data_IF_424139165207
#
_entry.id   IF_424139165207
#
_cell.length_a   1.000
_cell.length_b   1.000
_cell.length_c   1.000
_cell.angle_alpha   90.00
_cell.angle_beta   90.00
_cell.angle_gamma   90.00
#
_symmetry.space_group_name_H-M   'P 1'
#
loop_
_entity.id
_entity.type
_entity.pdbx_description
1 polymer ?
#
# COMPACT_ATOMS: atom_id res chain seq x y z
N UNK A 1 30.77 -69.41 -11.72
CA UNK A 1 29.25 -68.69 -11.80
C UNK A 1 28.57 -68.90 -10.42
N UNK A 2 29.01 -67.91 -9.47
CA UNK A 2 28.30 -66.22 -9.66
C UNK A 2 26.81 -66.45 -8.72
N UNK A 3 26.71 -65.59 -8.24
CA UNK A 3 25.71 -65.08 -6.97
C UNK A 3 25.82 -66.38 -5.79
N UNK A 4 26.32 -65.82 -4.28
CA UNK A 4 25.39 -65.86 -3.32
C UNK A 4 26.24 -66.05 -1.94
N UNK A 5 25.51 -64.15 -1.28
CA UNK A 5 25.32 -64.05 0.13
C UNK A 5 26.20 -64.09 0.80
N UNK A 6 26.63 -62.91 0.96
CA UNK A 6 26.70 -62.23 2.55
C UNK A 6 25.96 -61.29 2.87
N UNK A 7 24.81 -61.87 4.15
CA UNK A 7 24.15 -61.30 4.90
C UNK A 7 24.14 -60.99 6.49
N UNK A 8 24.59 -60.12 6.57
CA UNK A 8 24.97 -59.87 8.22
C UNK A 8 24.83 -58.60 8.65
N UNK A 9 23.48 -58.44 8.96
CA UNK A 9 22.90 -57.38 10.06
C UNK A 9 24.00 -56.40 10.33
N UNK A 10 23.86 -54.90 10.08
CA UNK A 10 24.36 -53.95 10.62
C UNK A 10 23.17 -52.95 10.76
N UNK A 11 22.51 -52.97 12.26
CA UNK A 11 22.02 -52.25 12.56
C UNK A 11 22.22 -51.04 13.45
N UNK A 12 21.76 -50.12 13.93
CA UNK A 12 22.68 -48.95 14.69
C UNK A 12 24.16 -48.44 13.99
N UNK A 13 24.43 -47.35 14.09
CA UNK A 13 24.82 -46.20 14.08
C UNK A 13 24.69 -44.58 13.36
N UNK A 14 23.27 -44.32 12.95
CA UNK A 14 23.38 -42.98 11.60
C UNK A 14 22.48 -42.10 12.33
N UNK A 15 22.52 -41.59 13.61
CA UNK A 15 21.30 -40.06 13.63
C UNK A 15 22.32 -39.28 14.22
N UNK A 16 22.59 -38.54 13.11
CA UNK A 16 23.37 -37.14 13.19
C UNK A 16 24.36 -36.59 12.07
N UNK A 17 24.08 -36.44 11.12
CA UNK A 17 23.90 -35.74 9.82
C UNK A 17 22.87 -34.68 9.28
N UNK A 18 22.14 -34.44 9.63
CA UNK A 18 21.84 -32.94 8.76
C UNK A 18 21.11 -31.58 9.51
N UNK A 19 22.68 -31.08 9.54
CA UNK A 19 22.22 -29.42 9.93
C UNK A 19 22.29 -29.05 7.88
N UNK A 20 21.39 -27.93 7.73
CA UNK A 20 21.44 -26.93 6.85
C UNK A 20 20.48 -27.61 6.15
N UNK A 21 19.18 -27.90 6.32
CA UNK A 21 18.00 -27.62 5.61
C UNK A 21 16.99 -27.15 6.67
N UNK A 22 17.21 -25.77 7.08
CA UNK A 22 16.25 -24.89 7.98
C UNK A 22 16.60 -23.23 7.25
N UNK A 23 15.15 -23.04 6.75
CA UNK A 23 14.72 -21.74 6.69
C UNK A 23 15.56 -20.76 5.49
N UNK A 24 15.43 -21.10 4.57
CA UNK A 24 15.08 -20.05 3.40
C UNK A 24 13.07 -20.16 3.30
N UNK A 25 12.56 -19.29 4.26
CA UNK A 25 11.36 -18.97 3.99
C UNK A 25 11.55 -17.53 2.77
N UNK A 26 11.22 -17.76 1.40
CA UNK A 26 11.55 -16.50 0.81
C UNK A 26 10.23 -16.03 0.83
N UNK A 27 10.50 -14.28 1.42
CA UNK A 27 10.15 -13.83 1.58
C UNK A 27 9.03 -12.65 0.37
N UNK A 28 7.93 -13.54 0.78
CA UNK A 28 6.78 -13.49 -0.77
C UNK A 28 7.48 -11.41 -1.23
N UNK A 29 7.18 -11.09 -2.06
CA UNK A 29 7.13 -10.31 -2.35
C UNK A 29 6.51 -9.25 -3.35
N UNK A 30 5.89 -8.43 -3.71
CA UNK A 30 4.93 -7.60 -4.66
C UNK A 30 5.59 -6.51 -5.48
N UNK A 31 5.37 -6.73 -6.56
CA UNK A 31 6.30 -6.02 -7.62
C UNK A 31 5.36 -4.61 -7.67
N UNK A 32 5.91 -3.37 -7.91
CA UNK A 32 4.90 -1.94 -8.36
C UNK A 32 5.33 -1.91 -9.23
N UNK A 33 4.75 -1.17 -10.15
CA UNK A 33 5.09 -0.11 -11.47
C UNK A 33 5.60 0.85 -11.34
N UNK A 34 6.76 1.35 -10.73
CA UNK A 34 7.53 2.77 -9.83
C UNK A 34 7.75 3.25 -11.42
N UNK A 35 8.53 2.85 -12.49
CA UNK A 35 9.16 3.74 -13.41
C UNK A 35 7.69 4.06 -14.21
N UNK A 36 6.67 3.04 -14.31
CA UNK A 36 5.37 3.54 -15.04
C UNK A 36 4.41 4.77 -13.84
N UNK A 37 4.66 4.35 -13.08
CA UNK A 37 4.06 5.70 -12.21
C UNK A 37 4.85 6.82 -11.69
N UNK A 38 5.46 6.84 -12.89
CA UNK A 38 6.68 8.16 -12.41
C UNK A 38 6.38 8.70 -13.67
N UNK A 39 6.71 7.79 -14.69
CA UNK A 39 6.42 8.79 -16.15
C UNK A 39 4.96 8.86 -16.17
N UNK A 40 4.26 8.48 -15.82
CA UNK A 40 2.86 9.16 -16.07
C UNK A 40 2.79 10.10 -14.89
N UNK A 41 3.01 10.47 -13.76
CA UNK A 41 2.60 11.56 -12.66
C UNK A 41 3.46 12.51 -13.13
N UNK A 42 4.82 12.21 -13.74
CA UNK A 42 5.77 13.26 -14.04
C UNK A 42 4.82 14.21 -15.63
N UNK A 43 4.23 13.13 -16.41
CA UNK A 43 3.65 14.23 -17.48
C UNK A 43 1.95 14.80 -16.65
N UNK A 44 2.01 14.56 -15.94
CA UNK A 44 0.52 14.77 -15.13
C UNK A 44 0.92 16.42 -14.50
N UNK A 45 2.32 16.11 -14.04
CA UNK A 45 2.73 17.10 -12.75
C UNK A 45 3.29 18.20 -14.48
N UNK A 46 3.82 17.70 -15.96
CA UNK A 46 4.13 18.60 -16.55
C UNK A 46 3.20 19.84 -17.06
N UNK A 47 1.64 18.45 -17.10
CA UNK A 47 0.35 19.64 -18.30
C UNK A 47 -0.24 20.35 -16.94
N UNK A 48 -0.41 19.76 -15.88
CA UNK A 48 -1.41 20.33 -14.82
C UNK A 48 -0.01 20.84 -13.37
N UNK A 49 0.91 21.68 -13.88
CA UNK A 49 1.60 22.06 -12.96
C UNK A 49 1.20 22.32 -11.51
N UNK A 50 -0.24 22.48 -11.26
CA UNK A 50 -0.63 23.30 -10.23
C UNK A 50 -1.57 22.11 -9.31
N UNK A 51 -1.59 20.55 -10.06
CA UNK A 51 -2.00 19.81 -9.59
C UNK A 51 -1.08 19.10 -7.88
N UNK A 52 -1.57 19.66 -6.93
CA UNK A 52 -0.79 19.37 -5.38
C UNK A 52 -0.55 18.01 -5.32
N UNK A 53 -2.19 16.73 -5.99
CA UNK A 53 -1.80 15.46 -5.54
C UNK A 53 -0.80 14.60 -6.36
N UNK A 54 -0.84 15.44 -8.30
CA UNK A 54 0.57 14.72 -8.81
C UNK A 54 1.77 15.01 -8.13
N UNK A 55 1.87 15.69 -7.96
CA UNK A 55 2.98 16.24 -7.30
C UNK A 55 3.80 16.17 -6.29
N UNK A 56 2.63 15.37 -5.14
CA UNK A 56 2.71 14.72 -3.88
C UNK A 56 3.28 13.16 -4.25
N UNK A 57 2.23 12.73 -5.30
CA UNK A 57 2.56 11.30 -5.61
C UNK A 57 3.62 11.31 -6.49
N UNK A 58 4.28 12.15 -7.13
CA UNK A 58 5.44 12.43 -7.76
C UNK A 58 6.57 12.16 -6.69
N UNK A 59 6.24 12.84 -6.04
CA UNK A 59 7.53 12.52 -4.43
C UNK A 59 7.29 11.64 -4.13
N UNK A 60 6.18 10.64 -4.01
CA UNK A 60 6.12 9.35 -3.10
C UNK A 60 6.98 8.28 -4.16
N UNK A 61 6.67 8.39 -5.28
CA UNK A 61 6.90 7.51 -6.44
C UNK A 61 8.73 7.44 -6.47
N UNK A 62 9.32 8.64 -6.99
CA UNK A 62 10.55 8.62 -6.70
C UNK A 62 11.16 8.41 -5.15
N UNK A 63 10.56 9.01 -4.04
CA UNK A 63 10.93 8.24 -2.74
C UNK A 63 11.14 7.08 -2.64
N UNK A 64 10.05 6.14 -2.92
CA UNK A 64 9.90 4.95 -3.00
C UNK A 64 11.52 4.41 -4.01
N UNK A 65 11.63 4.97 -5.14
CA UNK A 65 12.52 4.60 -6.21
C UNK A 65 13.76 4.85 -5.18
N UNK A 66 13.66 5.53 -4.65
CA UNK A 66 15.44 6.03 -3.61
C UNK A 66 15.60 4.76 -2.87
N UNK A 67 14.43 4.54 -1.78
CA UNK A 67 14.77 3.97 -0.86
C UNK A 67 14.88 2.40 -0.95
N UNK A 68 14.36 1.58 -1.80
CA UNK A 68 14.78 0.60 -2.16
C UNK A 68 16.17 -0.18 -3.42
N UNK A 69 16.50 1.10 -3.57
CA UNK A 69 17.61 1.18 -4.76
C UNK A 69 16.87 0.45 -5.69
N UNK A 70 15.93 0.16 -6.51
CA UNK A 70 15.56 -1.22 -7.74
C UNK A 70 14.25 -1.12 -8.75
N UNK A 71 14.45 -1.28 -9.28
CA UNK A 71 13.53 -1.18 -10.24
C UNK A 71 13.54 -2.29 -11.18
N UNK A 72 12.10 -3.00 -11.36
CA UNK A 72 10.65 -2.64 -10.74
C UNK A 72 11.18 -3.10 -9.07
N UNK A 73 10.31 -2.23 -8.40
CA UNK A 73 10.52 -1.69 -6.80
C UNK A 73 9.71 -3.59 -6.52
N UNK A 74 9.84 -4.11 -5.02
CA UNK A 74 9.85 -5.25 -4.36
C UNK A 74 9.52 -4.57 -3.27
N UNK A 75 8.12 -5.18 -2.80
CA UNK A 75 7.89 -4.82 -1.37
C UNK A 75 7.88 -5.91 -0.50
N UNK A 76 8.57 -6.08 0.29
CA UNK A 76 8.72 -7.03 1.46
C UNK A 76 6.61 -7.56 1.54
N UNK A 77 6.48 -8.26 2.04
CA UNK A 77 4.90 -9.05 2.83
C UNK A 77 4.90 -9.06 3.86
N UNK A 78 6.42 -9.12 4.49
CA UNK A 78 6.63 -8.96 6.13
C UNK A 78 6.86 -7.83 6.62
N UNK A 79 5.90 -6.59 6.75
CA UNK A 79 6.32 -5.48 7.42
C UNK A 79 5.24 -6.06 8.32
N UNK A 80 6.26 -5.52 9.87
CA UNK A 80 5.99 -6.45 10.90
C UNK A 80 4.65 -5.31 11.82
N UNK A 81 3.51 -5.09 11.44
CA UNK A 81 2.34 -5.01 11.71
C UNK A 81 1.96 -3.34 12.20
N UNK A 82 2.96 -2.83 11.41
CA UNK A 82 2.96 -1.16 11.95
C UNK A 82 1.75 -0.61 10.28
N UNK A 83 1.03 0.52 10.98
CA UNK A 83 -0.44 0.80 9.96
C UNK A 83 0.90 1.34 8.92
N UNK A 84 -0.29 1.38 7.91
CA UNK A 84 0.71 1.80 6.31
C UNK A 84 1.10 3.56 6.83
N UNK A 85 2.20 3.92 6.29
CA UNK A 85 3.04 5.01 6.34
C UNK A 85 2.65 6.20 5.44
N UNK A 86 1.84 7.09 5.31
CA UNK A 86 1.23 8.49 4.95
C UNK A 86 2.82 8.43 4.16
N UNK A 87 4.32 8.21 4.11
CA UNK A 87 5.15 8.32 3.52
C UNK A 87 5.66 6.61 3.34
N UNK A 88 5.55 6.28 2.29
CA UNK A 88 5.83 4.91 1.88
C UNK A 88 7.27 4.51 1.91
N UNK A 89 8.05 5.07 1.93
CA UNK A 89 9.79 5.27 1.39
C UNK A 89 10.58 4.45 2.73
N UNK A 90 9.44 3.45 3.57
CA UNK A 90 10.56 3.27 4.88
C UNK A 90 11.91 3.10 4.88
N UNK A 91 12.48 2.37 5.55
CA UNK A 91 13.55 1.98 5.56
C UNK A 91 15.03 1.85 4.60
N UNK A 92 15.39 3.06 4.06
CA UNK A 92 16.65 2.74 3.06
C UNK A 92 17.16 1.62 3.00
N UNK A 93 17.33 0.49 1.79
CA UNK A 93 18.10 -0.14 1.67
C UNK A 93 19.69 0.27 1.40
N UNK A 94 20.87 -0.71 1.76
CA UNK A 94 22.29 -0.42 1.49
C UNK A 94 22.20 -0.79 0.11
N UNK A 95 22.76 0.14 -0.48
CA UNK A 95 23.06 -0.33 -1.85
C UNK A 95 24.20 -1.82 -2.03
N UNK A 96 23.53 -2.24 -3.33
CA UNK A 96 24.68 -3.65 -3.38
C UNK A 96 26.04 -3.15 -4.19
N UNK A 97 25.75 -1.88 -5.41
CA UNK A 97 26.97 -1.38 -5.73
C UNK A 97 26.80 0.41 -5.39
N UNK A 98 27.97 1.13 -5.87
CA UNK A 98 27.89 2.55 -6.12
C UNK A 98 27.38 3.05 -7.36
N UNK A 99 26.87 2.15 -8.04
CA UNK A 99 26.00 2.76 -9.26
C UNK A 99 24.62 2.85 -9.09
N UNK A 100 24.25 2.19 -8.33
CA UNK A 100 22.88 1.96 -7.47
C UNK A 100 22.79 2.86 -6.40
N UNK A 101 23.98 3.57 -5.95
CA UNK A 101 24.32 4.78 -5.47
C UNK A 101 23.69 5.98 -6.08
N UNK A 102 24.40 6.46 -7.03
CA UNK A 102 24.23 7.34 -7.92
C UNK A 102 22.77 7.10 -8.07
N UNK A 103 22.18 6.49 -9.01
CA UNK A 103 20.60 6.51 -9.39
C UNK A 103 19.43 6.85 -8.38
N UNK A 104 20.01 6.09 -7.32
CA UNK A 104 18.90 6.44 -6.09
C UNK A 104 19.50 7.82 -5.45
N UNK A 105 20.39 8.85 -5.81
CA UNK A 105 20.18 10.18 -5.33
C UNK A 105 19.65 10.73 -6.48
N UNK A 106 19.49 10.48 -7.48
CA UNK A 106 18.60 11.43 -8.41
C UNK A 106 17.07 11.32 -8.37
N UNK A 107 16.47 10.20 -7.86
CA UNK A 107 15.61 10.47 -7.53
C UNK A 107 14.70 11.09 -5.84
N UNK A 108 15.87 11.05 -5.22
CA UNK A 108 16.34 11.51 -3.81
C UNK A 108 15.76 13.47 -4.43
N UNK A 109 16.77 13.50 -5.01
CA UNK A 109 16.03 15.20 -5.75
C UNK A 109 15.38 15.45 -6.24
N UNK A 110 14.57 14.55 -6.91
CA UNK A 110 13.35 14.39 -7.50
C UNK A 110 12.69 14.24 -6.82
N UNK A 111 12.34 13.50 -5.86
CA UNK A 111 11.13 13.42 -4.74
C UNK A 111 10.97 15.16 -3.78
N UNK A 112 12.38 15.48 -3.82
CA UNK A 112 12.57 16.80 -2.85
C UNK A 112 11.95 17.67 -3.77
N UNK A 113 12.08 17.73 -4.86
CA UNK A 113 11.79 18.94 -5.95
C UNK A 113 10.51 19.00 -5.93
N UNK A 114 9.81 17.59 -6.29
CA UNK A 114 8.35 17.69 -6.15
C UNK A 114 7.53 18.13 -5.17
N UNK A 115 7.97 17.39 -3.99
CA UNK A 115 7.34 18.11 -2.77
C UNK A 115 7.65 19.23 -2.19
N UNK A 116 8.45 20.01 -2.64
CA UNK A 116 8.85 21.72 -2.48
C UNK A 116 7.26 22.35 -3.28
N UNK A 117 7.43 21.66 -4.44
CA UNK A 117 6.51 22.31 -5.46
C UNK A 117 5.12 22.14 -4.92
N UNK A 118 5.07 20.95 -4.55
CA UNK A 118 3.75 20.88 -3.49
C UNK A 118 3.18 21.48 -2.17
N UNK A 119 4.37 21.78 -1.96
CA UNK A 119 3.74 22.91 -0.49
C UNK A 119 3.88 23.94 -0.92
N UNK A 120 4.25 24.57 -2.13
CA UNK A 120 4.12 25.93 -2.08
C UNK A 120 2.52 26.19 -2.82
N UNK A 121 2.18 25.27 -3.41
CA UNK A 121 0.64 25.28 -3.56
C UNK A 121 0.04 24.82 -2.90
N UNK A 122 0.39 23.84 -1.76
CA UNK A 122 -0.29 23.92 -0.28
C UNK A 122 0.44 24.07 1.13
N UNK A 123 0.06 24.89 1.34
CA UNK A 123 1.76 25.24 2.87
C UNK A 123 0.89 24.74 3.35
N UNK A 124 -0.64 24.66 3.98
CA UNK A 124 -0.71 23.76 5.37
C UNK A 124 -0.63 22.12 5.30
N UNK A 125 -0.58 21.65 4.38
CA UNK A 125 -0.08 20.60 3.92
C UNK A 125 0.22 19.71 5.07
N UNK A 126 0.16 19.14 6.31
CA UNK A 126 0.92 18.05 7.05
C UNK A 126 1.35 17.11 6.71
N UNK A 127 0.93 16.16 5.51
CA UNK A 127 1.24 15.20 4.96
C UNK A 127 2.65 15.33 3.92
N UNK A 128 2.59 16.73 2.87
CA UNK A 128 3.66 17.41 2.33
C UNK A 128 5.01 17.55 3.19
N UNK A 129 4.61 18.09 4.32
CA UNK A 129 5.52 18.67 5.55
C UNK A 129 6.46 17.50 5.71
N UNK A 130 5.44 15.99 6.30
CA UNK A 130 5.97 15.19 6.52
C UNK A 130 6.86 14.37 5.70
N UNK A 131 6.75 13.83 4.61
CA UNK A 131 7.45 13.97 3.05
C UNK A 131 8.61 14.50 3.53
N UNK A 132 8.73 15.92 3.01
CA UNK A 132 9.66 16.51 3.15
C UNK A 132 10.64 16.86 4.16
N UNK A 133 10.47 16.18 5.78
CA UNK A 133 11.00 15.99 6.64
C UNK A 133 12.16 14.77 6.44
N UNK A 134 11.15 13.72 6.23
CA UNK A 134 11.93 12.36 5.69
C UNK A 134 12.71 12.71 4.80
N UNK A 135 12.28 13.23 3.71
CA UNK A 135 13.57 13.52 2.59
C UNK A 135 14.98 14.41 3.00
N UNK A 136 14.21 15.21 3.70
CA UNK A 136 15.61 15.97 4.74
C UNK A 136 16.44 15.43 5.53
N UNK A 137 15.55 14.25 6.07
CA UNK A 137 16.57 13.46 6.84
C UNK A 137 17.53 12.36 6.11
N UNK A 138 16.68 12.07 5.16
CA UNK A 138 17.79 11.00 4.08
C UNK A 138 18.95 11.73 3.38
N UNK A 139 18.69 12.99 3.05
CA UNK A 139 19.65 14.10 2.67
C UNK A 139 20.90 14.27 3.45
N UNK A 140 20.79 13.40 4.58
CA UNK A 140 21.77 13.53 5.54
C UNK A 140 21.67 14.51 7.07
N UNK A 141 20.09 15.71 6.35
CA UNK A 141 20.25 17.16 7.78
C UNK A 141 19.41 16.58 8.96
N UNK A 142 19.93 15.94 9.52
CA UNK A 142 18.74 15.15 11.09
C UNK A 142 18.84 16.04 11.71
N UNK A 143 19.02 16.91 12.19
CA UNK A 143 18.83 17.83 12.89
C UNK A 143 17.85 19.09 12.83
N UNK A 144 17.61 19.20 11.36
CA UNK A 144 16.40 19.48 10.65
C UNK A 144 15.45 19.17 11.00
N UNK A 145 15.53 17.79 10.04
CA UNK A 145 14.32 17.06 10.01
C UNK A 145 13.75 17.15 11.40
N UNK A 146 14.58 16.54 12.71
CA UNK A 146 14.07 16.85 13.73
C UNK A 146 12.91 18.03 13.88
N UNK A 147 13.71 18.84 14.02
CA UNK A 147 13.10 20.59 13.86
C UNK A 147 11.07 20.05 13.28
N UNK A 148 11.53 19.81 12.05
CA UNK A 148 10.33 19.77 11.26
C UNK A 148 9.89 18.96 11.90
N UNK A 149 9.72 17.26 12.22
CA UNK A 149 9.16 16.28 12.74
C UNK A 149 8.61 16.89 13.95
N UNK A 150 9.05 17.66 14.85
CA UNK A 150 8.35 17.82 16.48
C UNK A 150 7.37 19.01 15.97
N UNK A 151 7.42 20.29 14.91
CA UNK A 151 6.34 21.24 14.37
C UNK A 151 5.25 20.09 13.80
N UNK A 152 5.31 19.07 13.15
CA UNK A 152 4.88 18.17 12.26
C UNK A 152 4.13 17.45 13.12
N UNK A 153 4.66 16.90 14.66
CA UNK A 153 3.98 15.98 15.30
C UNK A 153 3.01 17.15 16.62
N UNK A 154 3.52 18.17 16.61
CA UNK A 154 2.17 19.28 17.29
C UNK A 154 1.16 19.51 16.61
N UNK A 155 1.28 19.72 15.45
CA UNK A 155 0.46 20.46 14.95
C UNK A 155 -0.41 19.35 13.96
N UNK A 156 -0.47 17.44 13.95
CA UNK A 156 -0.99 16.55 13.25
C UNK A 156 -1.67 16.01 15.02
N UNK A 157 -1.37 16.04 16.05
CA UNK A 157 -1.95 15.82 17.09
C UNK A 157 -2.98 17.00 17.76
N UNK A 158 -2.55 18.36 17.76
CA UNK A 158 -3.77 19.35 17.43
C UNK A 158 -5.32 19.32 16.49
N UNK A 159 -4.73 18.51 15.63
CA UNK A 159 -5.91 18.42 14.21
C UNK A 159 -6.57 17.25 14.51
N UNK A 160 -6.15 15.97 15.46
CA UNK A 160 -6.14 14.75 14.95
C UNK A 160 -6.81 13.98 16.65
N UNK A 161 -6.49 14.76 17.55
CA UNK A 161 -6.80 14.63 19.22
C UNK A 161 -7.99 14.47 19.63
N UNK A 162 -8.91 15.07 18.32
CA UNK A 162 -10.58 14.81 18.67
C UNK A 162 -11.35 13.89 17.50
N UNK A 163 -10.37 13.61 16.68
CA UNK A 163 -11.13 12.34 16.26
C UNK A 163 -11.52 11.09 16.69
N UNK A 164 -12.92 10.35 15.85
CA UNK A 164 -13.87 9.24 16.54
C UNK A 164 -13.33 8.12 15.55
N UNK A 165 -12.83 8.91 14.47
CA UNK A 165 -12.84 7.77 12.94
C UNK A 165 -11.69 8.20 12.00
N UNK A 166 -10.39 7.34 11.32
CA UNK A 166 -9.66 8.00 10.76
C UNK A 166 -9.88 8.30 8.91
N UNK A 167 -9.03 9.56 8.81
CA UNK A 167 -9.53 9.21 6.90
C UNK A 167 -8.92 8.27 6.41
N UNK A 168 -9.75 8.12 5.22
CA UNK A 168 -9.65 7.09 4.05
C UNK A 168 -7.97 6.80 3.95
N UNK A 169 -7.81 5.56 4.36
CA UNK A 169 -6.09 4.73 4.24
C UNK A 169 -5.65 4.95 5.51
N UNK A 170 -6.80 4.72 6.45
CA UNK A 170 -5.85 4.65 7.82
C UNK A 170 -4.93 5.93 8.41
N UNK A 171 -4.97 6.95 7.73
CA UNK A 171 -3.74 7.66 8.57
C UNK A 171 -4.48 8.63 9.47
N UNK A 172 -3.28 8.41 9.88
CA UNK A 172 -3.15 9.74 11.11
C UNK A 172 -1.35 10.41 11.27
N UNK A 173 -1.20 11.49 11.09
CA UNK A 173 0.41 12.13 10.83
C UNK A 173 0.55 11.85 12.20
N UNK A 174 0.06 11.77 13.32
CA UNK A 174 0.30 11.93 14.74
C UNK A 174 1.17 10.80 14.80
N UNK A 175 0.84 9.32 14.50
CA UNK A 175 0.97 7.89 14.87
C UNK A 175 2.63 8.02 14.02
N UNK A 176 2.35 8.70 12.85
CA UNK A 176 3.63 8.20 12.12
C UNK A 176 4.50 8.79 12.27
N UNK A 177 4.36 10.56 12.56
CA UNK A 177 5.54 11.52 12.29
C UNK A 177 6.50 10.73 13.89
N UNK A 178 5.69 10.65 14.53
CA UNK A 178 6.46 9.76 16.38
C UNK A 178 7.07 8.72 15.80
N UNK A 179 6.84 7.76 14.81
CA UNK A 179 7.71 6.79 14.45
C UNK A 179 9.09 7.18 13.74
N UNK A 180 9.07 8.24 13.09
CA UNK A 180 10.45 9.03 12.43
C UNK A 180 10.86 9.37 13.62
N UNK A 181 10.21 10.30 14.47
CA UNK A 181 10.90 11.36 15.48
C UNK A 181 11.17 10.99 16.30
N UNK A 182 11.06 10.09 17.11
CA UNK A 182 11.17 9.07 18.44
C UNK A 182 12.92 8.35 18.07
N UNK A 183 13.19 7.43 17.09
CA UNK A 183 14.44 6.98 16.62
C UNK A 183 15.74 7.87 16.69
N UNK A 184 15.14 9.31 16.88
CA UNK A 184 16.19 10.05 16.46
C UNK A 184 16.14 11.52 17.67
N UNK A 185 15.52 10.87 18.79
CA UNK A 185 15.55 11.50 19.95
C UNK A 185 16.38 10.92 21.05
N UNK A 186 16.91 11.85 21.84
CA UNK A 186 18.28 11.01 23.09
C UNK A 186 17.16 10.25 24.18
N UNK A 187 17.80 9.34 24.68
CA UNK A 187 16.25 8.80 25.30
C UNK A 187 16.44 9.08 26.52
N UNK A 188 17.26 9.75 27.05
CA UNK A 188 17.21 10.52 28.34
C UNK A 188 16.97 11.91 28.46
N UNK A 189 17.52 12.66 27.65
CA UNK A 189 17.38 14.13 27.38
C UNK A 189 16.06 14.43 27.55
N UNK A 190 15.36 13.65 26.21
CA UNK A 190 14.02 13.86 26.01
C UNK A 190 12.62 13.08 26.33
N UNK A 191 13.17 12.33 26.94
CA UNK A 191 12.38 11.54 27.85
C UNK A 191 10.60 11.48 28.02
N UNK A 192 10.87 12.66 28.51
CA UNK A 192 9.24 13.17 28.82
C UNK A 192 8.55 13.55 27.13
N UNK A 193 9.37 13.64 26.51
CA UNK A 193 9.02 14.38 25.35
C UNK A 193 8.39 12.76 24.15
N UNK A 194 9.15 11.91 24.64
CA UNK A 194 9.11 10.49 24.05
C UNK A 194 7.92 9.89 24.47
N UNK A 195 7.58 9.99 25.94
CA UNK A 195 6.40 9.58 26.53
C UNK A 195 5.05 10.25 26.32
N UNK A 196 5.25 11.88 25.85
CA UNK A 196 4.17 12.33 25.77
C UNK A 196 4.03 12.16 23.92
N UNK A 197 5.08 11.72 22.98
CA UNK A 197 4.60 11.55 21.91
C UNK A 197 4.42 10.00 21.45
N UNK A 198 4.89 9.31 22.10
CA UNK A 198 4.30 7.73 22.28
C UNK A 198 2.60 7.67 22.49
N UNK A 199 2.41 8.51 24.04
CA UNK A 199 0.68 8.33 24.56
C UNK A 199 -0.07 8.92 22.94
N UNK A 200 0.38 10.13 22.34
CA UNK A 200 -0.24 10.63 21.41
C UNK A 200 -0.31 9.80 20.09
N UNK A 201 0.44 8.78 20.02
CA UNK A 201 0.31 7.73 18.68
C UNK A 201 -0.47 6.45 19.07
N UNK A 202 -0.19 6.12 20.54
CA UNK A 202 -1.03 5.18 21.06
C UNK A 202 -2.71 5.85 21.02
N UNK A 203 -3.05 6.83 21.39
CA UNK A 203 -4.10 7.20 21.31
C UNK A 203 -5.05 7.17 19.53
N UNK A 204 -3.96 7.38 18.74
CA UNK A 204 -4.44 7.53 17.40
C UNK A 204 -4.80 6.26 17.06
N UNK A 205 -3.70 5.57 17.78
CA UNK A 205 -3.85 3.80 17.51
C UNK A 205 -4.90 3.07 17.66
N UNK A 206 -6.03 3.62 18.33
CA UNK A 206 -7.33 3.15 18.46
C UNK A 206 -8.10 3.29 17.58
N UNK A 207 -8.17 4.72 16.85
CA UNK A 207 -9.18 4.97 15.62
C UNK A 207 -9.20 3.78 14.96
N UNK A 208 -10.93 3.65 14.35
CA UNK A 208 -11.24 2.59 13.45
C UNK A 208 -10.58 3.77 12.35
N UNK A 209 -10.19 2.55 11.39
CA UNK A 209 -9.78 3.00 9.61
C UNK A 209 -10.47 2.49 8.47
N UNK A 210 -10.81 3.58 7.56
CA UNK A 210 -11.47 2.58 6.54
C UNK A 210 -10.53 2.59 5.49
N UNK A 211 -10.54 1.40 4.63
CA UNK A 211 -9.41 0.94 3.43
C UNK A 211 -10.57 0.71 2.22
N UNK A 212 -10.12 1.22 1.31
CA UNK A 212 -11.11 1.64 0.10
C UNK A 212 -10.67 0.71 -1.15
N UNK A 213 -11.22 -0.25 -1.61
CA UNK A 213 -10.97 -1.09 -2.70
C UNK A 213 -11.81 -0.78 -3.66
N UNK A 214 -11.50 -1.12 -4.98
CA UNK A 214 -12.53 -0.87 -6.20
C UNK A 214 -13.65 -2.11 -5.96
N UNK A 215 -14.61 -2.30 -6.16
CA UNK A 215 -15.41 -3.49 -6.55
C UNK A 215 -16.04 -3.41 -8.27
N UNK A 216 -15.57 -4.52 -8.85
CA UNK A 216 -16.95 -4.53 -10.43
C UNK A 216 -17.77 -5.32 -10.21
N UNK A 217 -18.93 -4.78 -10.44
CA UNK A 217 -20.52 -5.70 -10.36
C UNK A 217 -20.36 -6.51 -11.82
N UNK A 218 -20.55 -7.74 -11.37
CA UNK A 218 -20.78 -8.89 -12.44
C UNK A 218 -21.84 -8.69 -13.46
N UNK A 219 -22.56 -8.86 -13.26
CA UNK A 219 -24.03 -8.20 -13.95
C UNK A 219 -24.35 -6.96 -14.24
N UNK A 220 -25.21 -6.43 -15.21
CA UNK A 220 -25.85 -5.16 -15.45
C UNK A 220 -26.84 -4.88 -14.24
N UNK A 221 -27.39 -3.53 -13.93
CA UNK A 221 -28.47 -3.60 -12.93
C UNK A 221 -27.86 -3.33 -11.51
N UNK A 222 -26.85 -4.09 -11.30
CA UNK A 222 -26.53 -4.18 -9.86
C UNK A 222 -25.72 -2.48 -9.34
N UNK A 223 -26.30 -2.46 -8.15
CA UNK A 223 -25.90 -1.33 -7.28
C UNK A 223 -25.19 -1.19 -5.78
N UNK A 224 -24.64 -0.50 -5.41
CA UNK A 224 -23.33 -0.37 -4.40
C UNK A 224 -24.13 -1.62 -2.89
N UNK A 225 -25.83 -1.39 -2.91
CA UNK A 225 -26.42 -2.36 -1.84
C UNK A 225 -26.13 -3.85 -2.62
N UNK A 226 -25.97 -4.14 -3.46
CA UNK A 226 -25.79 -5.23 -4.50
C UNK A 226 -24.55 -5.87 -3.96
N UNK A 227 -23.27 -5.25 -3.84
CA UNK A 227 -22.48 -5.46 -3.81
C UNK A 227 -21.71 -5.88 -2.13
N UNK A 228 -22.28 -4.93 -1.30
CA UNK A 228 -21.89 -4.81 0.16
C UNK A 228 -22.23 -6.16 0.94
N UNK A 229 -21.53 -6.71 1.66
CA UNK A 229 -22.00 -8.21 2.63
C UNK A 229 -21.44 -7.59 3.74
N UNK A 230 -22.30 -6.59 4.37
CA UNK A 230 -21.78 -5.95 5.46
C UNK A 230 -21.64 -6.97 7.23
N UNK A 231 -22.76 -8.18 6.93
CA UNK A 231 -21.93 -9.39 7.94
C UNK A 231 -20.78 -10.16 7.84
N UNK A 232 -21.00 -10.32 6.50
CA UNK A 232 -19.62 -10.75 5.67
C UNK A 232 -18.18 -10.54 6.62
N UNK A 233 -17.57 -11.63 6.88
CA UNK A 233 -16.33 -11.05 7.46
C UNK A 233 -14.99 -12.33 6.76
N UNK A 234 -13.87 -11.58 6.48
CA UNK A 234 -13.23 -12.35 6.13
C UNK A 234 -11.34 -12.09 6.43
N UNK A 235 -10.91 -13.05 6.21
CA UNK A 235 -9.53 -12.32 7.12
C UNK A 235 -8.08 -12.86 6.07
N UNK A 236 -8.21 -11.17 5.61
CA UNK A 236 -7.10 -10.48 4.42
C UNK A 236 -6.04 -9.61 5.04
N UNK A 237 -5.44 -8.93 4.47
CA UNK A 237 -4.34 -8.01 4.85
C UNK A 237 -4.53 -7.02 3.62
N UNK A 238 -5.86 -6.44 4.27
CA UNK A 238 -6.48 -5.57 3.01
C UNK A 238 -5.80 -4.23 3.46
N UNK A 239 -5.02 -3.48 4.43
CA UNK A 239 -4.41 -2.68 4.52
C UNK A 239 -3.12 -2.69 4.35
N UNK A 240 -2.78 -3.70 4.07
CA UNK A 240 -1.33 -3.85 3.13
C UNK A 240 -0.33 -3.72 4.60
N UNK A 241 -0.96 -4.17 5.69
CA UNK A 241 0.52 -3.89 6.52
C UNK A 241 0.96 -5.14 6.79
N UNK A 242 0.98 -6.31 5.75
CA UNK A 242 1.45 -7.75 6.08
C UNK A 242 0.67 -8.70 7.15
N UNK A 243 -0.34 -7.87 7.84
CA UNK A 243 -0.80 -8.82 8.73
C UNK A 243 -2.62 -8.75 8.37
N UNK A 244 -2.68 -10.17 8.22
CA UNK A 244 -4.25 -10.41 7.65
C UNK A 244 -5.15 -10.12 8.99
N UNK A 245 -6.10 -9.50 8.79
CA UNK A 245 -7.48 -9.16 9.90
C UNK A 245 -8.86 -9.21 8.88
N UNK A 246 -9.66 -9.49 10.28
CA UNK A 246 -10.98 -9.69 9.99
C UNK A 246 -11.76 -8.60 9.30
N UNK A 247 -12.01 -8.21 7.69
CA UNK A 247 -12.82 -6.82 7.52
C UNK A 247 -14.44 -7.78 6.89
N UNK A 248 -15.58 -6.55 7.12
CA UNK A 248 -16.40 -6.64 5.85
C UNK A 248 -15.99 -7.08 4.65
N UNK A 249 -16.68 -7.44 3.37
CA UNK A 249 -16.27 -7.97 2.00
C UNK A 249 -17.65 -8.02 1.31
N UNK A 250 -17.71 -8.06 -0.04
CA UNK A 250 -18.55 -7.98 -0.91
C UNK A 250 -19.37 -9.50 -1.70
N UNK A 251 -20.18 -8.93 -2.00
CA UNK A 251 -20.86 -10.45 -2.58
C UNK A 251 -20.19 -11.21 -3.44
N UNK A 252 -20.67 -12.41 -4.00
CA UNK A 252 -20.52 -12.99 -4.98
C UNK A 252 -20.98 -12.74 -6.40
N UNK A 253 -21.37 -11.34 -6.49
CA UNK A 253 -22.13 -10.70 -7.25
C UNK A 253 -21.07 -9.29 -7.83
N UNK A 254 -20.10 -9.27 -7.16
CA UNK A 254 -19.01 -8.43 -7.62
C UNK A 254 -17.61 -9.05 -7.47
N UNK A 255 -16.68 -8.35 -7.61
CA UNK A 255 -14.99 -8.76 -7.87
C UNK A 255 -14.09 -7.37 -7.74
N UNK A 256 -13.03 -7.53 -6.73
CA UNK A 256 -12.14 -6.98 -6.81
C UNK A 256 -11.33 -6.42 -7.76
N UNK A 257 -10.94 -5.20 -8.47
CA UNK A 257 -10.19 -5.01 -9.12
C UNK A 257 -8.94 -4.64 -8.48
N UNK A 258 -7.88 -5.69 -9.18
CA UNK A 258 -6.38 -5.84 -8.65
C UNK A 258 -5.58 -5.96 -9.95
N UNK A 259 -4.67 -5.94 -9.29
CA UNK A 259 -3.00 -5.62 -10.13
C UNK A 259 -2.33 -7.01 -10.00
N UNK A 260 -2.39 -7.89 -11.06
CA UNK A 260 -1.64 -9.37 -10.97
C UNK A 260 -0.59 -8.75 -12.36
N UNK A 261 0.44 -8.33 -12.00
CA UNK A 261 1.70 -8.23 -12.23
C UNK A 261 2.67 -9.03 -12.98
N UNK A 262 2.66 -10.30 -12.44
CA UNK A 262 3.01 -11.15 -12.16
C UNK A 262 2.21 -11.98 -13.27
N UNK A 263 0.80 -12.04 -13.45
CA UNK A 263 0.33 -12.97 -14.09
C UNK A 263 0.31 -14.09 -13.81
N UNK A 264 0.69 -14.49 -12.27
CA UNK A 264 0.28 -15.69 -11.61
C UNK A 264 -0.82 -15.98 -10.96
N UNK A 265 -1.83 -14.99 -10.94
CA UNK A 265 -3.40 -14.88 -10.38
C UNK A 265 -3.29 -15.08 -8.77
N UNK A 266 -1.78 -14.34 -8.25
CA UNK A 266 -1.89 -14.41 -6.70
C UNK A 266 -1.98 -12.83 -6.41
N UNK A 267 -2.85 -13.08 -5.75
CA UNK A 267 -3.24 -11.61 -4.80
C UNK A 267 -3.68 -11.73 -3.17
N UNK A 268 -2.49 -11.55 -2.24
CA UNK A 268 -2.69 -11.62 -1.25
C UNK A 268 -2.23 -10.23 -0.14
N UNK A 269 -2.43 -9.11 -0.57
CA UNK A 269 -2.51 -7.37 -0.17
C UNK A 269 -3.44 -6.86 -0.71
N UNK A 270 -3.99 -5.85 -0.17
CA UNK A 270 -4.60 -5.08 -0.60
C UNK A 270 -3.91 -3.95 -1.14
N UNK A 271 -2.56 -4.04 -1.43
CA UNK A 271 -1.56 -3.67 -2.11
C UNK A 271 -1.44 -3.61 -3.15
N UNK A 272 -1.87 -4.74 -3.61
CA UNK A 272 -3.03 -5.13 -5.07
C UNK A 272 -3.86 -4.72 -5.93
N UNK A 273 -5.10 -4.58 -4.42
CA UNK A 273 -6.17 -4.15 -4.81
C UNK A 273 -5.98 -2.89 -5.53
N UNK A 274 -7.03 -2.69 -6.32
CA UNK A 274 -7.02 -0.50 -6.66
C UNK A 274 -7.93 -0.40 -5.58
N UNK A 275 -7.31 0.63 -5.39
CA UNK A 275 -7.74 1.49 -3.54
C UNK A 275 -6.56 2.92 -3.21
N UNK A 276 -7.52 2.77 -1.97
CA UNK A 276 -6.27 4.01 -1.41
C UNK A 276 -5.31 3.55 -1.03
N UNK A 277 -4.78 2.23 -0.94
CA UNK A 277 -3.45 2.07 -0.29
C UNK A 277 -2.79 0.98 -1.70
N UNK A 278 -3.25 0.78 -2.66
CA UNK A 278 -2.63 0.49 -4.02
C UNK A 278 -1.18 0.65 -4.20
N UNK A 279 -0.14 -0.23 -4.62
CA UNK A 279 1.22 -0.19 -4.94
C UNK A 279 2.02 0.35 -3.73
N UNK A 280 1.57 0.46 -2.33
CA UNK A 280 1.71 0.56 -1.36
C UNK A 280 1.75 2.70 -1.30
N UNK A 281 1.09 3.05 -2.51
CA UNK A 281 1.01 4.61 -2.00
C UNK A 281 -0.50 5.08 -1.41
N UNK A 282 -0.62 6.14 -0.83
CA UNK A 282 -1.21 6.58 -0.17
C UNK A 282 -2.33 7.38 -0.40
N UNK A 283 -2.96 7.40 -2.21
CA UNK A 283 -3.94 7.60 -2.61
C UNK A 283 -5.27 8.29 -2.20
N UNK A 284 -5.89 9.46 -2.68
CA UNK A 284 -6.87 9.78 -2.15
C UNK A 284 -8.22 9.29 -2.15
N UNK A 285 -8.58 8.66 -3.15
CA UNK A 285 -9.65 7.30 -3.86
C UNK A 285 -8.86 6.48 -4.48
N UNK A 286 -9.74 4.99 -4.91
CA UNK A 286 -8.98 4.00 -5.75
C UNK A 286 -8.83 4.25 -7.03
N UNK A 287 -9.39 5.29 -7.84
CA UNK A 287 -9.93 5.64 -9.15
C UNK A 287 -7.97 6.65 -9.33
N UNK A 288 -7.21 7.20 -8.28
CA UNK A 288 -6.07 7.92 -9.16
C UNK A 288 -5.20 6.85 -8.98
N UNK A 289 -4.63 6.01 -8.48
CA UNK A 289 -3.57 4.96 -9.04
C UNK A 289 -4.26 4.31 -10.31
N UNK A 290 -5.38 4.29 -10.75
CA UNK A 290 -5.93 4.06 -12.36
C UNK A 290 -5.12 5.30 -13.34
N UNK A 291 -5.77 6.27 -13.06
CA UNK A 291 -5.31 7.16 -13.64
C UNK A 291 -3.43 7.51 -13.67
N UNK A 292 -2.78 6.77 -12.48
CA UNK A 292 -1.36 6.79 -12.58
C UNK A 292 -1.09 5.95 -13.40
N UNK A 293 -1.90 5.19 -14.31
CA UNK A 293 -1.72 3.87 -15.02
C UNK A 293 -2.16 4.80 -16.43
N UNK A 294 -2.75 5.55 -16.70
CA UNK A 294 -3.03 5.81 -17.79
C UNK A 294 -1.90 7.08 -18.45
N UNK A 295 -1.26 6.06 -19.68
CA UNK A 295 0.02 6.69 -20.66
C UNK A 295 -0.19 7.55 -21.25
N UNK A 296 -1.28 7.48 -21.75
CA UNK A 296 -1.60 8.57 -23.16
C UNK A 296 -2.90 9.79 -22.02
N UNK A 297 -3.10 9.51 -21.02
CA UNK A 297 -3.99 10.83 -20.73
C UNK A 297 -5.67 10.56 -20.59
N UNK A 298 -5.88 10.17 -21.49
CA UNK A 298 -7.11 10.27 -22.37
C UNK A 298 -8.58 10.07 -21.15
N UNK A 299 -8.19 9.47 -19.93
CA UNK A 299 -9.29 9.38 -18.97
C UNK A 299 -9.29 7.72 -18.65
N UNK A 300 -9.46 6.78 -19.47
CA UNK A 300 -9.71 5.67 -19.90
C UNK A 300 -8.51 4.51 -19.80
N UNK A 301 -8.24 3.52 -18.92
CA UNK A 301 -7.41 2.40 -19.39
C UNK A 301 -8.14 1.72 -20.76
N UNK A 302 -6.89 1.63 -21.86
CA UNK A 302 -7.65 0.94 -22.81
C UNK A 302 -6.21 -0.01 -23.45
N UNK A 303 -6.30 -1.64 -23.99
CA UNK A 303 -5.25 -1.83 -24.84
C UNK A 303 -4.28 -2.36 -23.53
N UNK A 304 -2.86 -1.70 -24.16
CA UNK A 304 -1.94 -2.36 -23.22
C UNK A 304 -1.72 -1.58 -22.06
N UNK A 305 -2.54 -0.70 -21.54
CA UNK A 305 -2.66 -0.33 -20.23
C UNK A 305 -3.29 -1.26 -19.20
N UNK A 306 -4.36 -1.93 -19.36
CA UNK A 306 -4.45 -3.32 -19.05
C UNK A 306 -3.86 -4.31 -18.83
N UNK A 307 -2.39 -4.22 -19.22
CA UNK A 307 -1.52 -5.55 -19.07
C UNK A 307 -1.44 -5.37 -17.51
N UNK A 308 -1.87 -7.12 -16.61
CA UNK A 308 -1.60 -6.92 -15.29
C UNK A 308 -3.04 -6.60 -14.53
N UNK A 309 -4.00 -6.16 -15.12
CA UNK A 309 -5.10 -6.01 -14.47
C UNK A 309 -5.83 -6.84 -14.39
N UNK A 310 -6.56 -7.46 -13.23
CA UNK A 310 -7.16 -8.41 -13.12
C UNK A 310 -8.69 -8.24 -11.95
N UNK A 311 -9.39 -9.41 -12.30
CA UNK A 311 -10.89 -9.25 -11.30
C UNK A 311 -10.59 -10.83 -10.36
N UNK A 312 -10.63 -9.94 -9.21
CA UNK A 312 -10.62 -11.23 -8.08
C UNK A 312 -11.90 -11.51 -7.67
N UNK A 313 -12.97 -12.28 -8.04
CA UNK A 313 -14.06 -13.06 -7.43
C UNK A 313 -14.02 -14.17 -6.69
N UNK A 314 -13.69 -13.62 -5.14
CA UNK A 314 -13.87 -14.31 -3.96
C UNK A 314 -15.16 -15.12 -3.92
N UNK A 315 -15.67 -16.64 -4.71
CA UNK A 315 -16.81 -17.07 -4.95
C UNK A 315 -17.16 -17.59 -3.49
N UNK A 316 -16.41 -17.95 -2.83
CA UNK A 316 -16.76 -18.27 -0.99
C UNK A 316 -16.55 -17.81 -0.26
N UNK A 317 -16.54 -16.26 -0.58
CA UNK A 317 -15.93 -15.67 0.63
C UNK A 317 -15.31 -15.54 1.81
N UNK A 318 -14.13 -16.66 1.40
CA UNK A 318 -13.05 -16.68 2.28
C UNK A 318 -11.91 -15.90 2.60
N UNK A 319 -11.29 -14.94 1.39
CA UNK A 319 -10.66 -13.56 1.55
C UNK A 319 -9.35 -14.31 1.09
N UNK A 320 -9.45 -15.87 0.74
CA UNK A 320 -8.03 -16.49 -0.20
C UNK A 320 -8.43 -16.70 -1.10
N UNK A 321 -7.27 -16.62 -2.29
CA UNK A 321 -7.25 -17.06 -3.80
C UNK A 321 -7.47 -18.42 -4.17
N UNK A 322 -8.79 -18.76 -4.62
CA UNK A 322 -8.76 -20.18 -4.83
C UNK A 322 -8.50 -20.07 -6.56
N UNK A 323 -7.75 -21.39 -7.08
CA UNK A 323 -7.91 -21.70 -8.45
C UNK A 323 -9.25 -21.07 -9.49
N UNK A 324 -8.91 -20.08 -10.33
CA UNK A 324 -9.36 -19.59 -11.38
C UNK A 324 -10.57 -18.29 -10.88
N UNK A 325 -10.03 -18.41 -9.84
CA UNK A 325 -10.67 -17.04 -8.99
C UNK A 325 -10.55 -15.54 -9.56
N UNK A 326 -8.94 -15.32 -9.65
CA UNK A 326 -8.21 -14.24 -10.59
C UNK A 326 -8.22 -14.43 -11.86
N UNK A 327 -9.02 -13.63 -12.70
CA UNK A 327 -8.56 -13.75 -14.21
C UNK A 327 -7.95 -12.29 -14.75
N UNK A 328 -7.82 -12.45 -16.13
CA UNK A 328 -7.41 -10.72 -16.37
C UNK A 328 -8.67 -10.61 -16.50
N UNK A 329 -8.73 -9.04 -16.67
CA UNK A 329 -10.04 -8.20 -17.20
C UNK A 329 -10.76 -8.63 -18.45
N UNK A 330 -9.52 -8.38 -19.60
CA UNK A 330 -10.33 -9.20 -20.92
C UNK A 330 -10.90 -10.37 -20.87
N UNK A 331 -10.43 -11.36 -19.92
CA UNK A 331 -11.62 -13.12 -19.94
C UNK A 331 -12.56 -12.33 -19.55
N UNK A 332 -13.59 -11.03 -19.07
CA UNK A 332 -14.67 -10.64 -18.75
C UNK A 332 -15.34 -10.32 -19.76
N UNK A 333 -14.39 -10.01 -20.81
CA UNK A 333 -14.99 -8.93 -21.83
C UNK A 333 -14.33 -7.69 -21.75
N UNK A 334 -14.02 -7.36 -20.81
CA UNK A 334 -13.65 -5.47 -20.63
C UNK A 334 -12.21 -5.27 -20.99
N UNK A 335 -12.52 -4.53 -22.22
CA UNK A 335 -11.97 -3.78 -23.14
C UNK A 335 -11.37 -2.77 -22.81
N UNK A 336 -11.88 -1.41 -21.84
CA UNK A 336 -11.51 -0.10 -21.48
C UNK A 336 -12.04 -0.18 -19.75
N UNK A 337 -11.12 0.79 -18.93
CA UNK A 337 -11.72 0.86 -17.51
C UNK A 337 -11.39 2.60 -17.18
N UNK A 338 -12.68 2.93 -16.97
CA UNK A 338 -12.84 4.54 -16.76
C UNK A 338 -12.59 4.80 -15.41
N UNK A 339 -11.50 5.99 -15.49
CA UNK A 339 -11.30 6.57 -13.94
C UNK A 339 -11.73 7.68 -13.14
N UNK A 340 -12.61 8.13 -14.26
CA UNK A 340 -13.72 9.52 -14.41
C UNK A 340 -14.78 8.98 -13.18
N UNK A 341 -14.60 9.59 -11.80
CA UNK A 341 -15.53 9.38 -11.16
C UNK A 341 -16.37 10.88 -10.73
N UNK A 342 -17.11 10.05 -9.60
CA UNK A 342 -18.03 11.07 -8.77
C UNK A 342 -18.35 10.63 -7.29
N UNK A 343 -18.73 11.48 -6.55
CA UNK A 343 -19.67 11.29 -5.14
C UNK A 343 -20.42 10.80 -5.34
N UNK A 344 -21.11 9.61 -4.28
CA UNK A 344 -22.18 9.04 -4.26
C UNK A 344 -22.49 9.68 -3.19
N UNK A 345 -23.47 10.76 -2.93
CA UNK A 345 -23.73 11.71 -1.75
C UNK A 345 -24.65 11.05 -0.69
N UNK A 346 -25.38 9.96 -1.19
CA UNK A 346 -26.35 9.16 -0.66
C UNK A 346 -25.79 8.50 0.56
N UNK A 347 -25.26 7.96 0.33
CA UNK A 347 -24.08 6.76 1.97
C UNK A 347 -23.71 7.94 2.70
N UNK A 348 -23.52 7.60 3.91
CA UNK A 348 -22.63 7.82 5.19
C UNK A 348 -21.46 7.97 5.05
N UNK A 349 -20.57 7.10 4.04
CA UNK A 349 -19.10 6.74 3.63
C UNK A 349 -18.72 7.67 2.14
N UNK A 350 -19.89 7.85 1.84
CA UNK A 350 -19.29 9.00 0.64
C UNK A 350 -18.48 8.78 -0.61
N UNK A 351 -19.11 7.39 -1.21
CA UNK A 351 -18.53 6.33 -1.76
C UNK A 351 -17.89 6.82 -3.27
N UNK A 352 -16.79 7.10 -3.62
CA UNK A 352 -16.01 7.32 -4.91
C UNK A 352 -16.78 6.40 -5.68
N UNK A 353 -17.07 6.55 -6.90
CA UNK A 353 -17.71 5.70 -7.88
C UNK A 353 -17.78 6.36 -9.50
N UNK A 354 -17.13 5.51 -10.54
CA UNK A 354 -17.22 5.53 -11.96
C UNK A 354 -18.76 5.18 -12.60
N UNK A 355 -19.28 6.07 -13.13
CA UNK A 355 -20.81 5.19 -13.65
C UNK A 355 -20.58 4.24 -14.71
N UNK A 356 -19.17 4.39 -15.49
CA UNK A 356 -19.18 4.04 -16.89
C UNK A 356 -17.16 3.14 -16.35
N UNK A 357 -17.31 2.79 -15.23
CA UNK A 357 -16.25 1.69 -14.86
C UNK A 357 -15.28 1.08 -15.66
N UNK A 358 -16.02 0.05 -16.22
CA UNK A 358 -15.63 -0.87 -17.13
C UNK A 358 -16.84 -0.80 -18.46
N UNK A 359 -15.80 -0.76 -19.10
CA UNK A 359 -16.29 -0.83 -20.75
C UNK A 359 -16.13 -2.09 -21.34
N UNK A 360 -17.32 -2.59 -21.95
CA UNK A 360 -17.37 -3.98 -22.92
C UNK A 360 -17.06 -3.64 -24.40
N UNK A 361 -16.28 -4.96 -24.93
CA UNK A 361 -16.37 -5.01 -26.55
C UNK A 361 -17.86 -4.39 -27.18
N UNK A 362 -19.01 -4.92 -26.81
CA UNK A 362 -20.21 -4.31 -27.06
C UNK A 362 -20.60 -2.77 -27.23
N UNK A 363 -19.92 -1.87 -26.49
CA UNK A 363 -20.16 -0.70 -25.96
C UNK A 363 -20.79 -0.29 -24.60
N UNK A 364 -21.28 -1.67 -24.55
CA UNK A 364 -22.10 -1.18 -22.89
C UNK A 364 -20.74 -1.26 -21.64
N UNK A 365 -21.49 -0.63 -20.52
CA UNK A 365 -20.66 -0.16 -19.79
C UNK A 365 -21.55 -0.75 -18.08
N UNK A 366 -20.61 -0.69 -17.15
CA UNK A 366 -21.03 -0.82 -15.86
C UNK A 366 -20.06 0.06 -14.98
N UNK A 367 -20.96 0.26 -13.73
CA UNK A 367 -20.29 1.18 -12.66
C UNK A 367 -19.09 0.41 -12.22
N UNK A 368 -18.32 1.04 -11.43
CA UNK A 368 -17.13 0.29 -10.94
C UNK A 368 -17.57 1.31 -9.39
N UNK A 369 -17.23 1.00 -8.16
CA UNK A 369 -17.74 1.69 -7.00
C UNK A 369 -16.04 1.44 -5.51
N UNK A 370 -15.43 2.54 -5.72
CA UNK A 370 -14.62 2.72 -4.53
C UNK A 370 -14.69 1.63 -2.86
N UNK A 371 -15.38 0.81 -2.69
CA UNK A 371 -16.40 0.42 -1.35
C UNK A 371 -15.63 0.41 0.54
N UNK A 372 -15.59 1.16 1.21
CA UNK A 372 -15.28 1.29 2.59
C UNK A 372 -15.53 -0.03 3.25
N UNK A 373 -14.24 -0.96 3.48
CA UNK A 373 -14.34 -1.79 4.19
C UNK A 373 -13.76 -1.39 5.83
N UNK A 374 -14.38 -2.53 6.74
CA UNK A 374 -14.73 -1.86 7.92
C UNK A 374 -14.27 -3.33 8.46
N UNK A 375 -12.96 -2.71 9.04
CA UNK A 375 -12.83 -3.87 9.81
C UNK A 375 -13.23 -3.81 11.27
N UNK A 376 -12.79 -5.26 11.99
CA UNK A 376 -13.83 -5.63 12.94
C UNK A 376 -13.07 -4.85 14.12
N UNK A 377 -13.66 -4.07 15.16
CA UNK A 377 -13.73 -3.25 16.03
C UNK A 377 -13.09 -4.70 17.42
N UNK A 378 -11.88 -4.41 17.51
CA UNK A 378 -11.91 -5.50 18.71
C UNK A 378 -10.04 -6.34 18.49
N UNK A 379 -9.70 -6.12 17.36
CA UNK A 379 -8.59 -7.08 16.13
C UNK A 379 -7.36 -5.93 16.19
N UNK A 380 -7.47 -4.47 17.19
CA UNK A 380 -6.14 -3.89 16.86
C UNK A 380 -5.15 -4.35 17.41
N UNK A 381 -4.19 -5.02 16.79
CA UNK A 381 -2.56 -4.97 17.13
C UNK A 381 -2.06 -3.55 17.90
N UNK A 382 -2.00 -4.77 19.27
CA UNK A 382 -1.34 -3.88 20.50
C UNK A 382 0.10 -3.27 19.48
N UNK A 383 0.40 -2.05 19.51
CA UNK A 383 1.46 -1.45 19.18
C UNK A 383 3.04 -2.69 19.80
N UNK A 384 3.52 -3.70 19.63
CA UNK A 384 4.78 -3.90 19.98
C UNK A 384 5.71 -2.14 19.33
N UNK A 385 6.04 -1.74 20.34
CA UNK A 385 7.38 -1.11 20.18
C UNK A 385 8.48 -2.23 19.71
N UNK A 386 9.25 -1.65 18.82
CA UNK A 386 10.13 -2.41 18.52
C UNK A 386 11.10 -2.71 19.61
N UNK A 387 11.26 -3.74 19.60
CA UNK A 387 12.07 -4.15 20.72
C UNK A 387 13.22 -3.22 20.59
N UNK A 388 13.67 -2.22 21.93
CA UNK A 388 15.03 -2.62 21.57
C UNK A 388 15.95 -3.26 22.48
N UNK A 389 16.25 -4.46 21.60
CA UNK A 389 17.69 -4.97 21.92
C UNK A 389 17.77 -5.44 20.08
N UNK A 390 18.58 -5.10 19.34
CA UNK A 390 19.20 -5.54 18.19
C UNK A 390 19.94 -6.77 18.91
N UNK A 391 19.28 -7.58 18.30
CA UNK A 391 20.47 -9.31 18.31
C UNK A 391 18.81 -9.97 17.62
N UNK A 392 19.22 -9.88 15.83
CA UNK A 392 18.69 -10.94 14.66
C UNK A 392 19.68 -12.54 15.24
N UNK A 393 19.00 -13.62 15.18
CA UNK A 393 19.78 -14.91 14.42
C UNK A 393 20.13 -14.96 13.52
#
# INVERSE_FOLDING_TARGET
MGVAVRLILLVVFLAATSPALGRWVGVEEERIPVARLIDNLEKIAKDDPTSVEALLNLGRAHGMAYAQKSDPLTVPKAYHGIQPPAVPFGTVMTAADSTLSTASQAHLEAALKAYKQALELDKDSLVIRLGLAWLTEQAGRKDDAVKQYRTIATDAWEKEKSLTVRGFGGRTLTGEVVSYLVPLLDAEKDKREIETLKNHAAAMGKLPYPITPIAVPLADGLTITDLEAPDARVTFDVDGSGLSREWSWITPKAAWLVSDLKLDGKISSGRQLFGNITFWMFWNNGYAPLAALDDDRDGILTGQELAGLALWRDVNGNGVVDPGEVKPVSAYGIVAISYNWQTLNKGPDKVAFSPNGVVFQDGKTRPSFDLVLKAQLGSQATFRAPNASGNSP
#
